data_IF_964254883643
#
_entry.id   IF_964254883643
#
_cell.length_a   1.000
_cell.length_b   1.000
_cell.length_c   1.000
_cell.angle_alpha   90.00
_cell.angle_beta   90.00
_cell.angle_gamma   90.00
#
_symmetry.space_group_name_H-M   'P 1'
#
loop_
_entity.id
_entity.type
_entity.pdbx_description
1 polymer ?
#
# COMPACT_ATOMS: atom_id res chain seq x y z
N UNK A 1 0.57 21.63 7.43
CA UNK A 1 1.52 21.58 6.95
C UNK A 1 1.88 20.33 6.69
N UNK A 2 2.48 19.43 8.74
CA UNK A 2 2.54 18.22 9.00
C UNK A 2 1.47 17.17 8.65
N UNK A 3 0.34 17.44 8.91
CA UNK A 3 -0.76 16.58 8.18
C UNK A 3 -0.76 16.36 6.68
N UNK A 4 -0.59 16.95 5.85
CA UNK A 4 -0.64 17.19 4.58
C UNK A 4 0.59 16.29 4.14
N UNK A 5 1.60 16.20 4.37
CA UNK A 5 2.89 15.96 4.30
C UNK A 5 2.49 14.21 4.36
N UNK A 6 1.73 13.57 5.88
CA UNK A 6 1.22 12.00 6.08
C UNK A 6 0.13 11.88 4.88
N UNK A 7 -0.55 12.78 3.99
CA UNK A 7 -1.64 12.17 3.24
C UNK A 7 -0.60 11.93 2.04
N UNK A 8 -0.16 12.57 1.95
CA UNK A 8 1.26 12.66 0.59
C UNK A 8 2.05 11.52 0.41
N UNK A 9 2.05 11.49 1.51
CA UNK A 9 3.18 10.07 2.39
C UNK A 9 2.76 8.44 1.80
N UNK A 10 1.17 8.91 2.66
CA UNK A 10 0.29 7.55 1.96
C UNK A 10 -0.23 7.28 0.77
N UNK A 11 -0.44 8.75 0.21
CA UNK A 11 -0.70 8.60 -1.64
C UNK A 11 0.41 8.08 -2.35
N UNK A 12 1.89 8.10 -2.13
CA UNK A 12 2.36 7.44 -2.76
C UNK A 12 3.32 6.16 -2.24
N UNK A 13 2.64 6.11 -1.25
CA UNK A 13 3.27 4.44 -0.32
C UNK A 13 1.65 3.78 -1.28
N UNK A 14 0.73 3.97 -1.77
CA UNK A 14 -0.69 3.53 -2.36
C UNK A 14 -0.50 3.02 -3.46
N UNK A 15 0.58 4.58 -4.16
CA UNK A 15 0.44 4.45 -5.86
C UNK A 15 2.10 3.17 -6.16
N UNK A 16 3.11 3.52 -4.80
CA UNK A 16 4.05 1.93 -4.44
C UNK A 16 3.22 0.85 -4.93
N UNK A 17 2.42 0.23 -3.94
CA UNK A 17 1.60 -1.01 -3.75
C UNK A 17 1.14 -1.26 -5.18
N UNK A 18 0.28 -0.36 -5.51
CA UNK A 18 -0.47 -0.40 -7.36
C UNK A 18 0.39 -0.86 -8.18
N UNK A 19 2.13 -0.60 -7.81
CA UNK A 19 2.74 -0.55 -9.07
C UNK A 19 3.37 -1.71 -8.65
N UNK A 20 3.51 -2.22 -7.30
CA UNK A 20 3.85 -3.49 -7.18
C UNK A 20 3.47 -4.25 -7.08
N UNK A 21 2.36 -4.66 -7.75
CA UNK A 21 0.67 -5.50 -7.95
C UNK A 21 0.85 -5.61 -9.44
N UNK A 22 0.75 -4.07 -10.03
CA UNK A 22 0.63 -4.84 -11.30
C UNK A 22 2.05 -5.55 -11.80
N UNK A 23 3.26 -4.99 -11.37
CA UNK A 23 4.36 -5.50 -11.67
C UNK A 23 4.55 -7.19 -11.58
N UNK A 24 3.85 -7.73 -10.19
CA UNK A 24 3.56 -8.97 -9.93
C UNK A 24 3.15 -9.75 -11.20
N UNK A 25 1.79 -9.13 -11.56
CA UNK A 25 1.04 -9.41 -12.43
C UNK A 25 1.20 -9.41 -13.86
N UNK A 26 2.39 -8.45 -14.36
CA UNK A 26 3.21 -8.78 -15.64
C UNK A 26 4.07 -9.66 -15.65
N UNK A 27 4.83 -9.85 -14.49
CA UNK A 27 5.70 -11.33 -14.17
C UNK A 27 5.27 -12.50 -14.32
N UNK A 28 3.69 -12.61 -14.06
CA UNK A 28 3.13 -13.92 -14.33
C UNK A 28 2.66 -14.60 -12.62
N UNK A 29 2.55 -13.77 -11.66
CA UNK A 29 2.26 -14.49 -10.67
C UNK A 29 0.73 -15.08 -10.84
N UNK A 30 0.78 -16.00 -9.59
CA UNK A 30 0.02 -17.16 -10.37
C UNK A 30 -2.06 -16.40 -10.09
N UNK A 31 -2.45 -16.53 -10.91
CA UNK A 31 -3.90 -15.64 -11.21
C UNK A 31 -5.05 -15.86 -10.79
N UNK A 32 -4.92 -17.07 -9.24
CA UNK A 32 -5.63 -17.53 -8.56
C UNK A 32 -5.58 -17.10 -7.27
N UNK A 33 -4.24 -16.82 -6.53
CA UNK A 33 -3.57 -15.87 -5.96
C UNK A 33 -3.79 -14.45 -5.90
N UNK A 34 -3.69 -14.15 -7.20
CA UNK A 34 -3.32 -12.63 -7.35
C UNK A 34 -5.11 -11.81 -7.11
N UNK A 35 -5.76 -12.59 -7.73
CA UNK A 35 -6.87 -11.65 -7.85
C UNK A 35 -7.75 -12.49 -6.26
N UNK A 36 -7.70 -13.62 -6.29
CA UNK A 36 -8.23 -13.70 -4.42
C UNK A 36 -9.98 -14.41 -5.36
N UNK A 37 -11.08 -13.95 -4.01
CA UNK A 37 -12.00 -13.92 -4.21
C UNK A 37 -13.17 -12.35 -5.19
N UNK A 38 -12.03 -11.31 -5.32
CA UNK A 38 -12.57 -10.02 -6.09
C UNK A 38 -13.53 -10.68 -7.58
N UNK A 39 -15.03 -10.29 -7.35
CA UNK A 39 -14.91 -10.06 -8.71
C UNK A 39 -15.01 -8.78 -9.31
N UNK A 40 -14.75 -8.38 -10.73
CA UNK A 40 -14.67 -7.00 -11.24
C UNK A 40 -15.76 -7.31 -12.10
N UNK A 41 -16.15 -6.31 -12.19
CA UNK A 41 -17.35 -5.84 -13.41
C UNK A 41 -16.56 -4.74 -14.29
N UNK A 42 -16.39 -5.10 -15.53
CA UNK A 42 -15.28 -4.49 -16.58
C UNK A 42 -15.66 -4.33 -18.00
N UNK A 43 -15.93 -3.69 -18.68
CA UNK A 43 -16.73 -3.25 -19.88
C UNK A 43 -15.71 -4.09 -20.79
N UNK A 44 -16.56 -4.99 -21.85
CA UNK A 44 -15.74 -5.31 -22.99
C UNK A 44 -14.87 -4.70 -23.91
N UNK A 45 -15.21 -3.16 -23.84
CA UNK A 45 -15.51 -2.14 -25.16
C UNK A 45 -13.70 -1.89 -24.40
N UNK A 46 -13.54 -1.62 -22.76
CA UNK A 46 -12.39 -0.99 -22.28
C UNK A 46 -11.44 -2.24 -22.40
N UNK A 47 -11.66 -3.61 -22.50
CA UNK A 47 -10.65 -4.64 -22.46
C UNK A 47 -10.08 -4.38 -23.96
N UNK A 48 -10.70 -4.36 -24.72
CA UNK A 48 -10.55 -4.58 -26.54
C UNK A 48 -9.29 -3.03 -26.72
N UNK A 49 -9.95 -1.97 -26.02
CA UNK A 49 -9.10 -0.98 -26.34
C UNK A 49 -7.89 -1.03 -25.44
N UNK A 50 -7.63 -1.83 -24.63
CA UNK A 50 -6.55 -1.57 -24.27
C UNK A 50 -4.99 -2.29 -25.27
N UNK A 51 -5.17 -2.68 -26.55
CA UNK A 51 -4.45 -3.01 -27.93
C UNK A 51 -3.47 -3.60 -27.49
N UNK A 52 -2.98 -4.33 -26.27
CA UNK A 52 -2.19 -5.48 -25.88
C UNK A 52 -2.03 -5.94 -24.69
N UNK A 53 -1.26 -7.13 -24.34
CA UNK A 53 -1.73 -7.79 -22.99
C UNK A 53 -0.93 -7.03 -22.21
N UNK A 54 -0.32 -6.68 -22.01
CA UNK A 54 0.83 -6.06 -20.96
C UNK A 54 -0.56 -5.01 -20.45
N UNK A 55 -0.92 -4.25 -21.49
CA UNK A 55 -1.86 -3.29 -21.01
C UNK A 55 -3.47 -4.08 -20.28
N UNK A 56 -4.24 -4.30 -21.21
CA UNK A 56 -4.58 -5.66 -20.17
C UNK A 56 -5.05 -5.89 -18.94
N UNK A 57 -3.35 -6.44 -18.54
CA UNK A 57 -2.87 -7.16 -17.36
C UNK A 57 -2.89 -5.62 -16.55
N UNK A 58 -2.87 -4.73 -16.62
CA UNK A 58 -2.54 -3.05 -16.11
C UNK A 58 -4.23 -3.14 -16.00
N UNK A 59 -4.98 -2.42 -17.06
CA UNK A 59 -6.23 -2.71 -16.23
C UNK A 59 -6.64 -3.30 -15.51
N UNK A 60 -6.57 -4.64 -15.46
CA UNK A 60 -7.18 -6.06 -14.54
C UNK A 60 -6.93 -5.84 -13.08
N UNK A 61 -5.29 -4.81 -12.90
CA UNK A 61 -4.76 -4.97 -11.60
C UNK A 61 -4.87 -3.70 -11.02
N UNK A 62 -4.56 -2.10 -11.70
CA UNK A 62 -5.42 -1.28 -11.23
C UNK A 62 -7.47 -1.13 -10.72
N UNK A 63 -8.04 -2.46 -11.34
CA UNK A 63 -9.06 -2.33 -10.83
C UNK A 63 -9.24 -3.52 -9.74
N UNK A 64 -8.36 -4.76 -9.99
CA UNK A 64 -8.14 -5.23 -8.07
C UNK A 64 -8.00 -4.33 -7.38
N UNK A 65 -6.68 -3.59 -7.32
CA UNK A 65 -5.68 -2.71 -6.19
C UNK A 65 -7.09 -1.66 -6.09
N UNK A 66 -7.57 -0.82 -6.87
CA UNK A 66 -9.31 0.09 -6.66
C UNK A 66 -10.53 -0.76 -5.29
N UNK A 67 -10.26 -1.81 -6.10
CA UNK A 67 -11.52 -2.38 -4.95
C UNK A 67 -11.04 -2.60 -3.69
N UNK A 68 -9.16 -2.74 -3.39
CA UNK A 68 -8.91 -3.14 -1.94
C UNK A 68 -8.78 -1.72 -1.52
N UNK A 69 -8.32 -0.90 -1.91
CA UNK A 69 -8.30 0.56 -1.74
C UNK A 69 -9.71 1.47 -1.22
N UNK A 70 -10.87 0.69 -1.95
CA UNK A 70 -11.97 1.42 -1.36
C UNK A 70 -12.72 0.72 -0.12
N UNK A 71 -11.70 -0.36 0.51
CA UNK A 71 -12.23 -0.61 1.80
C UNK A 71 -11.75 -0.04 3.31
N UNK A 72 -10.95 1.34 2.83
CA UNK A 72 -10.90 2.13 3.64
C UNK A 72 -9.75 1.72 4.69
N UNK A 73 -9.45 0.61 4.61
CA UNK A 73 -8.82 0.22 5.77
C UNK A 73 -7.39 -0.14 5.61
N UNK A 74 -6.20 0.63 6.04
CA UNK A 74 -5.29 0.70 5.34
C UNK A 74 -4.27 -0.72 5.84
N UNK A 75 -4.31 -1.28 6.83
CA UNK A 75 -4.06 -2.15 7.68
C UNK A 75 -4.56 -3.54 6.98
N UNK A 76 -5.75 -3.43 6.22
CA UNK A 76 -6.31 -4.71 5.77
C UNK A 76 -5.87 -4.69 4.01
N UNK A 77 -5.79 -3.26 3.21
CA UNK A 77 -5.22 -3.27 2.10
C UNK A 77 -3.83 -3.96 2.31
N UNK A 78 -2.65 -3.98 2.95
CA UNK A 78 -1.32 -4.22 3.20
C UNK A 78 -1.53 -5.36 3.38
N UNK A 79 -2.24 -6.14 4.32
CA UNK A 79 -2.22 -7.55 4.15
C UNK A 79 -3.04 -8.46 3.37
N UNK A 80 -3.97 -7.84 2.51
CA UNK A 80 -4.72 -8.30 1.48
C UNK A 80 -3.23 -8.01 0.37
N UNK A 81 -3.01 -7.38 0.27
CA UNK A 81 -1.66 -7.11 -1.14
C UNK A 81 -0.75 -8.29 -0.74
N UNK A 82 0.29 -8.18 0.54
CA UNK A 82 1.22 -9.03 1.30
C UNK A 82 0.58 -10.31 0.31
N UNK A 83 -0.61 -11.21 1.24
CA UNK A 83 -1.53 -12.63 0.76
C UNK A 83 -1.50 -12.65 -0.54
N UNK A 84 -2.06 -12.24 -1.07
CA UNK A 84 -2.03 -11.88 -2.97
C UNK A 84 -0.71 -12.39 -3.74
N UNK A 85 0.40 -11.84 -2.76
CA UNK A 85 2.15 -11.61 -3.58
C UNK A 85 2.84 -12.46 -2.96
N UNK A 86 1.96 -13.28 -1.78
CA UNK A 86 3.34 -14.14 -1.25
C UNK A 86 4.09 -13.75 -0.64
N UNK A 87 4.08 -12.42 0.16
CA UNK A 87 5.29 -11.65 0.78
C UNK A 87 4.81 -11.97 2.17
N UNK A 88 5.97 -12.88 2.70
CA UNK A 88 6.49 -13.13 4.16
C UNK A 88 6.89 -11.79 4.70
N UNK A 89 6.06 -10.74 4.95
CA UNK A 89 6.40 -9.69 5.46
C UNK A 89 6.81 -9.92 6.97
N UNK A 90 7.86 -9.11 7.25
CA UNK A 90 8.40 -9.24 9.00
C UNK A 90 7.34 -8.30 9.98
N UNK A 91 6.42 -8.74 10.40
CA UNK A 91 5.66 -8.06 11.05
C UNK A 91 5.81 -6.62 11.77
N UNK A 92 7.45 -6.97 12.69
CA UNK A 92 7.79 -5.61 13.09
C UNK A 92 7.93 -5.24 12.13
N UNK A 93 8.01 -4.86 10.69
CA UNK A 93 8.21 -3.99 9.87
C UNK A 93 6.90 -3.15 9.91
N UNK A 94 5.98 -4.20 9.23
CA UNK A 94 5.09 -4.02 9.02
C UNK A 94 4.14 -2.82 10.77
N UNK A 95 4.18 -3.56 11.65
CA UNK A 95 3.62 -2.96 12.55
C UNK A 95 4.07 -1.54 13.03
N UNK A 96 5.32 -1.30 13.00
CA UNK A 96 5.77 -0.05 12.89
C UNK A 96 5.72 1.00 11.93
N UNK A 97 5.09 0.67 10.78
CA UNK A 97 4.80 1.55 9.69
C UNK A 97 2.85 2.45 10.06
N UNK A 98 2.21 0.66 10.37
CA UNK A 98 0.87 1.16 10.97
C UNK A 98 0.29 2.04 11.90
N UNK A 99 0.52 2.79 12.35
CA UNK A 99 0.27 4.02 13.37
C UNK A 99 0.06 4.80 12.34
N UNK A 100 1.24 5.26 11.92
CA UNK A 100 1.33 6.54 10.66
C UNK A 100 0.61 6.10 9.42
N UNK A 101 0.03 5.30 8.94
CA UNK A 101 -0.40 4.64 7.79
C UNK A 101 -1.70 4.91 7.96
N UNK A 102 -2.35 4.36 9.16
CA UNK A 102 -3.34 4.46 9.55
C UNK A 102 -4.01 6.04 10.03
N UNK A 103 -3.05 6.57 10.73
CA UNK A 103 -3.40 7.88 11.00
C UNK A 103 -4.02 9.19 9.82
N UNK A 104 -3.39 8.79 8.39
CA UNK A 104 -3.83 9.38 7.22
C UNK A 104 -6.18 9.47 7.65
N UNK A 105 -6.39 8.28 7.69
CA UNK A 105 -7.80 8.41 7.74
C UNK A 105 -8.30 9.40 8.35
N UNK A 106 -7.33 9.27 9.71
CA UNK A 106 -7.90 10.55 11.14
C UNK A 106 -7.55 11.73 10.68
N UNK A 107 -6.39 11.88 10.09
CA UNK A 107 -6.13 13.35 10.02
C UNK A 107 -6.94 13.98 8.61
N UNK A 108 -7.39 13.30 7.84
CA UNK A 108 -8.21 13.50 6.89
C UNK A 108 -9.12 13.83 6.37
N UNK A 109 -10.17 13.05 7.71
CA UNK A 109 -11.70 12.43 7.67
C UNK A 109 -12.48 13.04 8.86
N UNK A 110 -11.56 13.21 9.98
CA UNK A 110 -11.29 12.85 11.40
C UNK A 110 -11.30 14.54 12.03
N UNK A 111 -10.44 15.12 11.21
CA UNK A 111 -10.03 16.39 11.66
C UNK A 111 -8.64 16.68 12.87
N UNK A 112 -8.00 14.85 12.69
CA UNK A 112 -7.29 14.76 13.65
C UNK A 112 -7.69 14.09 15.06
N UNK A 113 -9.29 14.08 15.14
CA UNK A 113 -9.40 13.07 16.34
C UNK A 113 -8.99 11.68 16.03
N UNK A 114 -9.06 11.10 17.55
CA UNK A 114 -8.50 9.64 17.78
C UNK A 114 -9.71 9.39 18.26
N UNK A 115 -10.11 8.11 18.31
CA UNK A 115 -10.96 6.99 18.85
C UNK A 115 -10.09 6.16 20.16
N UNK A 116 -10.91 5.76 21.14
CA UNK A 116 -10.37 4.62 21.65
C UNK A 116 -9.76 3.28 21.35
N UNK A 117 -10.09 3.41 19.57
CA UNK A 117 -9.66 2.27 19.50
C UNK A 117 -7.83 2.75 19.29
N UNK A 118 -8.39 3.55 18.45
CA UNK A 118 -6.35 3.66 17.68
C UNK A 118 -5.61 4.14 19.03
N UNK A 119 -6.06 4.64 19.88
CA UNK A 119 -5.01 4.61 21.68
C UNK A 119 -4.84 3.49 21.83
N UNK A 120 -5.68 2.79 22.02
CA UNK A 120 -5.57 1.62 22.91
C UNK A 120 -4.32 0.45 21.68
N UNK A 121 -4.34 0.58 20.18
CA UNK A 121 -3.99 -0.18 18.53
C UNK A 121 -2.57 0.61 19.34
N UNK A 122 -2.44 2.15 19.38
CA UNK A 122 -1.39 2.92 19.14
C UNK A 122 -0.63 3.64 20.36
N UNK A 123 -0.69 3.22 21.78
CA UNK A 123 -0.17 3.81 22.89
C UNK A 123 1.56 5.01 22.60
N UNK A 124 2.03 4.45 22.28
CA UNK A 124 3.00 5.07 21.41
C UNK A 124 3.18 6.60 20.48
N UNK A 125 1.65 6.72 19.78
CA UNK A 125 1.27 7.72 19.69
C UNK A 125 0.72 9.04 20.22
N UNK A 126 1.19 9.93 20.39
CA UNK A 126 1.19 11.33 21.39
C UNK A 126 -0.14 11.59 20.94
N UNK A 127 -1.10 11.99 21.85
CA UNK A 127 -2.59 12.35 21.83
C UNK A 127 -2.56 13.88 22.54
N UNK A 128 -2.50 14.71 21.66
CA UNK A 128 -2.88 15.77 22.54
C UNK A 128 -4.68 16.99 22.21
N UNK A 129 -5.19 17.30 23.40
CA UNK A 129 -6.99 17.53 23.19
C UNK A 129 -7.79 16.33 22.46
N UNK A 130 -6.99 15.65 22.68
CA UNK A 130 -8.10 14.38 21.68
C UNK A 130 -7.28 14.11 20.66
N UNK A 131 -6.69 14.85 19.93
CA UNK A 131 -5.92 14.60 18.70
C UNK A 131 -4.81 14.39 18.43
N UNK A 132 -3.97 13.73 17.10
CA UNK A 132 -2.74 13.17 16.83
C UNK A 132 -1.90 14.60 17.02
N UNK A 133 -0.93 14.43 17.73
CA UNK A 133 0.35 15.28 17.94
C UNK A 133 1.10 15.71 16.87
N UNK A 134 0.72 15.91 15.80
CA UNK A 134 1.75 15.76 14.19
C UNK A 134 2.63 17.30 14.90
N UNK A 135 3.83 16.44 14.98
CA UNK A 135 5.13 17.75 14.65
C UNK A 135 6.00 16.98 13.99
N UNK A 136 7.46 17.53 14.33
CA UNK A 136 8.36 17.16 13.25
C UNK A 136 8.99 15.60 13.40
N UNK A 137 8.75 15.54 14.67
CA UNK A 137 9.20 13.81 15.23
C UNK A 137 8.18 13.55 15.01
N UNK A 138 7.22 13.11 14.51
CA UNK A 138 6.12 12.14 14.14
C UNK A 138 5.97 12.23 12.37
N UNK A 139 6.47 12.96 12.05
CA UNK A 139 6.38 13.39 10.52
C UNK A 139 8.08 12.42 10.06
N UNK A 140 8.96 12.63 10.64
CA UNK A 140 10.03 11.88 10.47
C UNK A 140 9.93 10.59 10.86
N UNK A 141 9.29 10.40 12.13
CA UNK A 141 8.87 8.61 12.35
C UNK A 141 8.06 7.96 11.00
N UNK A 142 7.31 8.52 10.80
CA UNK A 142 6.30 8.44 9.63
C UNK A 142 7.22 8.01 8.03
N UNK A 143 8.13 8.72 8.49
CA UNK A 143 8.67 8.91 6.99
C UNK A 143 9.55 7.78 6.97
N UNK A 144 10.01 7.41 8.26
CA UNK A 144 11.33 6.46 8.07
C UNK A 144 10.77 5.18 8.38
N UNK A 145 9.39 4.45 9.18
CA UNK A 145 8.41 3.58 9.33
C UNK A 145 8.46 3.22 7.64
N UNK A 146 7.58 4.13 6.67
CA UNK A 146 6.73 3.95 5.79
C UNK A 146 8.07 3.46 4.69
N UNK A 147 9.37 4.50 4.75
CA UNK A 147 10.23 4.14 3.66
C UNK A 147 10.71 2.95 4.00
N UNK A 148 10.99 2.36 5.59
CA UNK A 148 11.39 0.78 5.93
C UNK A 148 10.40 -0.17 5.48
N UNK A 149 9.15 -0.27 5.23
CA UNK A 149 8.18 -1.30 5.09
C UNK A 149 8.31 -1.03 3.29
N UNK A 150 8.23 0.08 2.60
CA UNK A 150 8.27 -0.02 1.14
C UNK A 150 9.83 -0.92 0.57
N UNK A 151 10.83 -0.68 1.37
CA UNK A 151 12.18 -1.34 0.94
C UNK A 151 12.03 -3.02 1.54
N UNK A 152 10.94 -3.01 2.32
CA UNK A 152 11.12 -4.55 2.93
C UNK A 152 10.04 -4.91 2.21
N UNK A 153 9.36 -4.86 1.23
CA UNK A 153 8.28 -4.91 0.41
C UNK A 153 9.31 -5.70 -1.56
N UNK A 154 9.97 -4.31 -1.08
CA UNK A 154 10.85 -4.15 -2.51
C UNK A 154 11.39 -5.64 -2.50
N UNK A 155 12.29 -5.94 -1.50
CA UNK A 155 13.24 -7.30 -0.92
C UNK A 155 12.39 -8.19 -1.20
N UNK A 156 11.52 -8.44 -0.88
CA UNK A 156 10.41 -9.59 -0.60
C UNK A 156 9.93 -9.71 -2.16
N UNK A 157 9.32 -8.65 -3.01
CA UNK A 157 9.42 -9.21 -4.57
C UNK A 157 9.86 -9.36 -5.57
N UNK A 158 11.60 -9.07 -4.75
CA UNK A 158 12.66 -9.12 -5.94
C UNK A 158 12.85 -10.92 -5.57
N UNK A 159 12.76 -11.05 -4.06
CA UNK A 159 12.75 -12.56 -3.54
C UNK A 159 12.13 -13.49 -4.23
N UNK A 160 11.24 -13.45 -4.46
CA UNK A 160 9.77 -13.71 -4.60
C UNK A 160 10.01 -13.89 -6.60
N UNK A 161 10.86 -13.03 -7.57
CA UNK A 161 11.20 -13.47 -8.84
C UNK A 161 9.33 -12.61 -9.24
N UNK A 162 9.01 -11.49 -8.07
CA UNK A 162 7.55 -10.77 -9.09
C UNK A 162 8.11 -9.84 -9.67
N UNK A 163 9.26 -9.55 -9.92
CA UNK A 163 9.41 -7.92 -10.92
C UNK A 163 10.27 -8.79 -12.34
N UNK A 164 10.09 -8.39 -13.73
CA UNK A 164 10.60 -8.33 -14.24
C UNK A 164 12.20 -7.48 -14.42
N UNK A 165 12.99 -8.56 -15.36
CA UNK A 165 14.23 -7.55 -15.41
C UNK A 165 14.14 -6.39 -15.43
N UNK A 166 13.65 -5.81 -16.74
CA UNK A 166 13.28 -4.41 -17.04
C UNK A 166 12.55 -3.46 -15.74
N UNK A 167 12.23 -3.89 -15.09
CA UNK A 167 11.17 -3.13 -14.09
C UNK A 167 12.11 -2.77 -12.88
N UNK A 168 13.70 -3.48 -12.88
CA UNK A 168 14.02 -3.01 -11.71
C UNK A 168 15.39 -2.04 -12.29
N UNK A 169 15.26 -0.97 -11.55
CA UNK A 169 15.87 -0.48 -11.65
C UNK A 169 17.24 0.01 -10.83
N UNK A 170 18.71 0.22 -11.92
CA UNK A 170 19.86 -0.28 -10.68
C UNK A 170 20.45 -1.19 -11.22
N UNK A 171 20.23 -2.37 -11.65
CA UNK A 171 21.28 -3.13 -12.38
C UNK A 171 22.28 -2.64 -13.46
N UNK A 172 23.36 -1.93 -12.69
CA UNK A 172 24.48 -1.49 -13.77
C UNK A 172 24.51 -2.71 -14.68
N UNK A 173 24.93 -3.04 -16.02
CA UNK A 173 25.33 -4.34 -16.21
C UNK A 173 26.81 -3.66 -16.14
#
# INVERSE_FOLDING_TARGET
MYAAFIKDLFEDFSAFISDTMTKAALAGIDPARFVGEIRLDLHAADILATGNWDAAVRLVSDAIFRKLENERNTKELLRKASARLGLALDQNVLNGAMPYLDARHILVHRDGRVDDLYVADYPQIQVREGKIATNYQFVGDARRAVDALARHIDERVIAANLVRNQDMSGRRQ
#
